data_IF_688550334739
#
_entry.id   IF_688550334739
#
_cell.length_a   1.000
_cell.length_b   1.000
_cell.length_c   1.000
_cell.angle_alpha   90.00
_cell.angle_beta   90.00
_cell.angle_gamma   90.00
#
_symmetry.space_group_name_H-M   'P 1'
#
loop_
_entity.id
_entity.type
_entity.pdbx_description
1 polymer ?
#
# COMPACT_ATOMS: atom_id res chain seq x y z
N UNK A 1 4.26 0.60 -7.23
CA UNK A 1 4.82 -0.56 -7.97
C UNK A 1 5.71 -0.26 -9.94
N UNK A 2 4.39 0.45 -10.78
CA UNK A 2 4.35 0.39 -11.20
C UNK A 2 5.68 1.50 -12.45
N UNK A 3 5.79 2.55 -11.68
CA UNK A 3 7.15 3.74 -11.72
C UNK A 3 7.94 2.16 -11.56
N UNK A 4 8.46 1.93 -9.77
CA UNK A 4 10.13 1.44 -9.65
C UNK A 4 10.02 0.20 -10.43
N UNK A 5 9.62 -0.34 -10.93
CA UNK A 5 9.59 -1.65 -11.88
C UNK A 5 10.15 -1.07 -13.32
N UNK A 6 9.51 -0.14 -14.13
CA UNK A 6 9.76 0.46 -14.84
C UNK A 6 11.16 1.17 -14.84
N UNK A 7 11.44 2.10 -13.84
CA UNK A 7 12.64 2.99 -13.80
C UNK A 7 13.81 2.08 -13.44
N UNK A 8 13.46 0.72 -12.76
CA UNK A 8 14.87 -0.04 -12.00
C UNK A 8 14.58 -1.15 -12.97
N UNK A 9 13.89 -1.34 -13.85
CA UNK A 9 13.80 -2.10 -15.32
C UNK A 9 15.18 -1.57 -16.67
N UNK A 10 14.68 -0.10 -16.69
CA UNK A 10 15.42 0.71 -17.27
C UNK A 10 16.92 0.81 -17.62
N UNK A 11 16.96 0.79 -15.82
CA UNK A 11 18.78 0.99 -15.18
C UNK A 11 19.37 -0.49 -15.10
N UNK A 12 18.64 -1.40 -14.82
CA UNK A 12 19.25 -2.89 -14.76
C UNK A 12 18.76 -4.03 -15.66
N UNK A 13 18.14 -3.55 -16.46
CA UNK A 13 17.45 -4.63 -17.23
C UNK A 13 16.65 -5.47 -16.59
N UNK A 14 16.87 -6.23 -15.90
CA UNK A 14 16.56 -7.16 -15.32
C UNK A 14 16.79 -7.43 -13.67
N UNK A 15 16.02 -7.32 -12.39
CA UNK A 15 15.96 -7.08 -10.97
C UNK A 15 15.79 -8.51 -10.20
N UNK A 16 16.53 -8.78 -9.75
CA UNK A 16 15.65 -10.30 -8.57
C UNK A 16 15.40 -9.91 -7.57
N UNK A 17 14.15 -10.34 -6.56
CA UNK A 17 13.66 -10.62 -5.42
C UNK A 17 13.72 -12.01 -4.57
N UNK A 18 13.16 -11.86 -3.31
CA UNK A 18 12.65 -13.09 -2.94
C UNK A 18 11.26 -13.61 -2.79
N UNK A 19 10.79 -13.69 -4.11
CA UNK A 19 9.65 -14.80 -4.33
C UNK A 19 8.69 -14.71 -3.07
N UNK A 20 9.50 -15.40 -2.29
CA UNK A 20 8.73 -15.76 -0.77
C UNK A 20 8.21 -14.96 -0.31
N UNK A 21 9.03 -13.53 -0.12
CA UNK A 21 8.25 -12.44 0.36
C UNK A 21 7.37 -11.90 -0.35
N UNK A 22 7.59 -11.72 -1.86
CA UNK A 22 6.25 -11.13 -2.38
C UNK A 22 5.16 -11.94 -2.19
N UNK A 23 4.69 -13.09 -2.54
CA UNK A 23 3.82 -14.46 -2.36
C UNK A 23 2.99 -14.13 -0.67
N UNK A 24 4.25 -13.90 0.36
CA UNK A 24 3.49 -13.69 1.71
C UNK A 24 2.76 -12.38 1.83
N UNK A 25 2.86 -11.02 1.18
CA UNK A 25 2.18 -9.87 0.98
C UNK A 25 0.98 -10.46 0.50
N UNK A 26 1.40 -11.16 -0.95
CA UNK A 26 -0.38 -11.01 -1.71
C UNK A 26 -1.30 -12.11 -1.09
N UNK A 27 -0.96 -13.36 -0.31
CA UNK A 27 -1.15 -14.15 0.72
C UNK A 27 -2.23 -13.63 1.54
N UNK A 28 -1.91 -12.78 1.92
CA UNK A 28 -2.69 -11.46 3.26
C UNK A 28 -3.25 -10.35 2.09
N UNK A 29 -3.05 -9.88 1.19
CA UNK A 29 -3.45 -8.46 0.61
C UNK A 29 -5.09 -9.02 -0.09
N UNK A 30 -4.57 -10.18 -0.81
CA UNK A 30 -6.10 -10.85 -1.78
C UNK A 30 -7.02 -11.23 -0.67
N UNK A 31 -7.17 -11.68 0.19
CA UNK A 31 -8.27 -12.20 1.26
C UNK A 31 -8.75 -10.77 1.79
N UNK A 32 -7.98 -9.81 2.17
CA UNK A 32 -7.92 -8.66 3.05
C UNK A 32 -9.07 -7.86 1.53
N UNK A 33 -8.46 -7.72 0.58
CA UNK A 33 -9.26 -6.96 -0.62
C UNK A 33 -10.24 -7.63 -0.86
N UNK A 34 -10.61 -8.68 -0.84
CA UNK A 34 -11.62 -9.23 -1.46
C UNK A 34 -12.66 -9.25 -0.14
N UNK A 35 -12.58 -9.47 1.20
CA UNK A 35 -13.34 -9.70 2.66
C UNK A 35 -13.97 -8.29 2.24
N UNK A 36 -13.05 -7.28 2.56
CA UNK A 36 -13.40 -6.07 2.64
C UNK A 36 -13.53 -5.10 1.67
N UNK A 37 -13.56 -4.51 0.45
CA UNK A 37 -13.84 -4.26 -0.48
C UNK A 37 -14.74 -4.34 -1.33
N UNK A 38 -14.83 -5.53 -1.87
CA UNK A 38 -15.63 -6.23 -2.86
C UNK A 38 -16.54 -7.15 -2.24
N UNK A 39 -16.30 -7.78 -0.96
CA UNK A 39 -17.55 -8.65 -0.27
C UNK A 39 -18.79 -8.10 -0.24
N UNK A 40 -18.14 -6.50 0.74
CA UNK A 40 -19.17 -5.90 0.90
C UNK A 40 -20.47 -5.62 -0.30
N UNK A 41 -19.85 -5.09 -1.31
CA UNK A 41 -21.14 -4.66 -2.40
C UNK A 41 -22.11 -5.93 -3.14
N UNK A 42 -21.72 -6.85 -2.74
CA UNK A 42 -22.75 -8.20 -3.03
C UNK A 42 -23.78 -8.89 -1.92
N UNK A 43 -23.35 -8.06 -0.80
CA UNK A 43 -24.64 -8.94 0.66
C UNK A 43 -25.88 -8.30 0.11
N UNK A 44 -26.58 -8.90 0.57
CA UNK A 44 -28.45 -8.72 0.08
C UNK A 44 -28.94 -7.57 1.24
N UNK A 45 -27.75 -7.55 2.71
CA UNK A 45 -28.27 -6.58 3.40
C UNK A 45 -27.31 -5.29 3.52
N UNK A 46 -26.86 -5.23 2.28
CA UNK A 46 -26.09 -4.02 2.83
C UNK A 46 -26.06 -3.20 1.14
N UNK A 47 -27.53 -2.72 0.56
CA UNK A 47 -27.82 -2.41 -0.41
C UNK A 47 -26.92 -0.96 -0.74
N UNK A 48 -26.00 -1.10 -2.10
CA UNK A 48 -25.13 -0.29 -2.40
C UNK A 48 -23.87 -0.46 -1.52
N UNK A 49 -23.45 -1.43 -0.39
CA UNK A 49 -22.02 -1.43 -0.14
C UNK A 49 -22.11 -0.69 1.38
N UNK A 50 -22.83 -0.29 1.45
CA UNK A 50 -23.11 -0.62 3.41
C UNK A 50 -23.35 -1.26 4.14
N UNK A 51 -22.22 -1.61 5.31
CA UNK A 51 -21.83 -3.01 6.05
C UNK A 51 -23.04 -2.84 7.05
N UNK A 52 -23.76 -3.89 7.24
CA UNK A 52 -24.30 -4.21 8.68
C UNK A 52 -23.43 -3.85 9.76
N UNK A 53 -23.89 -3.96 11.34
CA UNK A 53 -22.81 -4.39 12.19
C UNK A 53 -22.68 -5.26 12.58
N UNK A 54 -23.03 -6.55 12.13
CA UNK A 54 -22.54 -8.02 12.56
C UNK A 54 -21.34 -7.80 11.35
N UNK A 55 -21.37 -7.47 9.97
CA UNK A 55 -20.72 -7.53 9.16
C UNK A 55 -19.20 -6.34 9.97
N UNK A 56 -19.62 -5.49 9.62
CA UNK A 56 -19.01 -4.46 10.45
C UNK A 56 -17.86 -4.85 11.74
N UNK A 57 -18.29 -6.03 12.38
CA UNK A 57 -17.82 -5.73 13.23
C UNK A 57 -16.52 -7.25 13.41
N UNK A 58 -17.32 -8.40 11.98
CA UNK A 58 -16.82 -9.52 11.50
C UNK A 58 -14.82 -8.94 10.51
N UNK A 59 -15.63 -7.53 9.83
CA UNK A 59 -14.59 -7.26 9.06
C UNK A 59 -13.27 -6.56 9.92
N UNK A 60 -13.76 -6.56 11.48
CA UNK A 60 -12.48 -5.35 12.12
C UNK A 60 -11.84 -6.44 12.46
N UNK A 61 -12.56 -7.59 13.30
CA UNK A 61 -11.85 -8.80 13.92
C UNK A 61 -10.63 -9.63 12.32
N UNK A 62 -11.20 -9.79 11.25
CA UNK A 62 -10.46 -10.26 10.01
C UNK A 62 -9.08 -9.47 9.83
N UNK A 63 -9.84 -7.78 9.72
CA UNK A 63 -8.72 -7.13 9.13
C UNK A 63 -7.05 -7.04 9.98
N UNK A 64 -7.48 -6.86 11.10
CA UNK A 64 -6.84 -7.01 12.49
C UNK A 64 -5.77 -8.11 12.71
N UNK A 65 -7.29 -9.06 12.55
CA UNK A 65 -6.51 -11.09 12.41
C UNK A 65 -5.33 -11.33 11.54
N UNK A 66 -5.69 -10.84 10.12
CA UNK A 66 -4.87 -11.31 9.38
C UNK A 66 -3.47 -9.91 9.17
N UNK A 67 -3.41 -8.91 9.58
CA UNK A 67 -2.72 -7.97 9.51
C UNK A 67 -1.73 -8.07 11.01
N UNK A 68 -2.50 -8.52 11.98
CA UNK A 68 -1.81 -9.10 13.34
C UNK A 68 -0.59 -10.53 13.09
N UNK A 69 -1.47 -11.70 12.13
CA UNK A 69 -0.50 -12.48 11.40
C UNK A 69 0.70 -12.05 10.65
N UNK A 70 0.26 -11.73 9.82
CA UNK A 70 1.43 -11.10 8.96
C UNK A 70 2.21 -9.99 9.70
N UNK A 71 2.25 -9.42 10.33
CA UNK A 71 3.45 -8.33 11.44
C UNK A 71 4.07 -9.70 12.29
N UNK A 72 3.54 -11.00 12.61
CA UNK A 72 4.08 -11.78 13.81
C UNK A 72 4.88 -12.70 12.61
N UNK A 73 4.36 -13.08 11.25
CA UNK A 73 5.41 -13.35 10.70
C UNK A 73 6.73 -12.38 10.13
N UNK A 74 6.14 -11.34 9.94
CA UNK A 74 7.14 -10.40 9.17
C UNK A 74 8.13 -9.93 10.45
N UNK A 75 8.19 -9.65 11.61
CA UNK A 75 8.99 -9.43 12.46
C UNK A 75 9.89 -10.09 13.43
N UNK A 76 8.90 -11.68 13.49
CA UNK A 76 9.43 -12.21 14.41
C UNK A 76 9.73 -14.17 13.60
N UNK A 77 8.93 -14.49 12.99
CA UNK A 77 8.93 -16.00 12.39
C UNK A 77 9.76 -15.79 11.15
N UNK A 78 9.80 -15.15 10.21
CA UNK A 78 10.24 -15.41 9.41
C UNK A 78 11.00 -14.27 8.05
N UNK A 79 11.56 -12.98 9.34
CA UNK A 79 11.73 -12.10 8.93
C UNK A 79 12.83 -12.21 7.78
N UNK A 80 13.74 -13.11 7.73
CA UNK A 80 14.33 -13.96 5.99
C UNK A 80 13.88 -13.89 5.32
N UNK A 81 12.76 -13.75 4.92
CA UNK A 81 11.63 -13.43 3.97
C UNK A 81 11.69 -12.35 3.18
N UNK A 82 11.62 -11.50 3.92
CA UNK A 82 11.60 -9.64 4.19
C UNK A 82 12.83 -9.05 3.77
N UNK A 83 14.14 -10.17 3.64
CA UNK A 83 15.66 -9.49 3.63
C UNK A 83 16.09 -9.83 2.03
N UNK A 84 16.91 -8.80 1.95
CA UNK A 84 17.58 -8.70 0.46
C UNK A 84 17.97 -9.71 0.11
N UNK A 85 17.74 -11.08 -0.82
CA UNK A 85 18.86 -11.57 -1.30
C UNK A 85 20.44 -10.89 -1.82
N UNK A 86 21.52 -11.30 -0.75
CA UNK A 86 22.69 -11.17 -1.83
C UNK A 86 23.05 -12.11 -2.38
N UNK A 87 23.60 -11.65 -3.77
CA UNK A 87 23.80 -12.23 -4.76
C UNK A 87 25.09 -13.71 -4.21
N UNK A 88 24.92 -14.61 -4.72
CA UNK A 88 25.41 -15.71 -4.44
C UNK A 88 26.65 -15.82 -5.00
N UNK A 89 27.79 -14.50 -5.59
CA UNK A 89 29.13 -14.40 -6.49
C UNK A 89 29.82 -14.52 -5.27
N UNK A 90 30.91 -15.24 -5.15
CA UNK A 90 32.15 -15.63 -3.83
C UNK A 90 32.95 -14.54 -4.25
N UNK A 91 32.70 -13.20 -4.10
CA UNK A 91 32.93 -12.07 -3.71
C UNK A 91 32.78 -11.59 -2.90
N UNK A 92 33.72 -11.35 -1.46
CA UNK A 92 33.86 -10.66 -0.34
C UNK A 92 34.01 -9.17 -0.64
N UNK A 93 32.86 -8.68 -1.08
CA UNK A 93 32.65 -7.20 -1.16
C UNK A 93 31.89 -6.50 0.15
N UNK A 94 32.12 -6.79 1.57
CA UNK A 94 31.99 -5.63 2.44
C UNK A 94 31.49 -4.04 1.70
N UNK A 95 30.66 -4.24 0.71
CA UNK A 95 30.59 -2.59 0.13
C UNK A 95 30.01 -2.02 1.60
N UNK A 96 30.47 -0.93 2.32
CA UNK A 96 30.53 -0.45 3.39
C UNK A 96 29.39 0.32 2.60
N UNK A 97 28.21 0.47 4.34
CA UNK A 97 27.22 1.20 3.98
C UNK A 97 27.35 2.71 4.02
N UNK A 98 27.52 3.22 2.38
CA UNK A 98 27.55 4.45 2.53
C UNK A 98 25.88 5.65 3.02
N UNK A 99 25.11 5.23 3.65
CA UNK A 99 24.75 5.96 4.86
C UNK A 99 25.05 5.27 5.79
N UNK A 100 26.18 6.36 6.25
CA UNK A 100 26.61 6.45 7.73
C UNK A 100 25.91 6.49 8.67
N UNK A 101 25.88 5.06 9.36
CA UNK A 101 25.17 4.56 10.60
C UNK A 101 24.45 5.89 11.40
N UNK A 102 23.01 6.37 10.79
CA UNK A 102 22.31 7.75 11.66
C UNK A 102 23.06 7.69 13.04
N UNK A 103 23.35 8.01 13.99
CA UNK A 103 23.85 8.32 15.44
C UNK A 103 22.35 7.60 15.82
N UNK A 104 22.88 6.22 16.61
CA UNK A 104 22.20 6.01 17.52
C UNK A 104 21.68 6.56 18.72
N UNK A 105 20.60 7.24 18.26
CA UNK A 105 19.99 8.21 19.58
C UNK A 105 19.15 7.18 20.62
N UNK A 106 18.57 7.74 21.60
CA UNK A 106 17.89 6.98 22.77
C UNK A 106 16.62 7.05 22.37
N UNK A 107 15.57 5.77 22.79
CA UNK A 107 14.75 5.51 22.87
C UNK A 107 13.71 7.01 23.12
N UNK A 108 14.26 7.10 24.10
CA UNK A 108 12.85 8.64 24.46
C UNK A 108 13.57 10.00 23.64
N UNK A 109 14.33 10.03 22.81
CA UNK A 109 14.82 10.62 21.86
C UNK A 109 13.59 10.45 20.72
N UNK A 110 13.52 9.32 20.28
CA UNK A 110 12.58 8.93 19.08
C UNK A 110 11.11 8.62 19.64
N UNK A 111 11.02 8.46 20.45
CA UNK A 111 9.62 8.78 21.12
C UNK A 111 9.05 9.61 21.55
N UNK A 112 9.72 10.99 21.74
CA UNK A 112 9.46 12.10 21.34
C UNK A 112 9.67 12.85 20.48
N UNK A 113 10.61 13.04 19.53
CA UNK A 113 10.41 13.45 17.71
C UNK A 113 9.43 12.76 17.03
N UNK A 114 8.99 11.54 17.54
CA UNK A 114 7.72 10.69 16.55
C UNK A 114 6.69 11.93 16.78
N UNK A 115 5.83 11.69 17.59
CA UNK A 115 3.96 12.77 17.61
C UNK A 115 4.72 13.81 17.29
N UNK A 116 6.03 14.47 18.12
CA UNK A 116 6.51 15.92 16.92
C UNK A 116 6.22 16.26 16.10
N UNK A 117 6.42 15.34 15.31
CA UNK A 117 6.78 15.38 13.37
C UNK A 117 5.73 15.19 12.80
N UNK A 118 5.19 14.14 13.54
CA UNK A 118 3.68 14.14 12.71
C UNK A 118 2.43 14.86 13.19
N UNK A 119 2.53 15.53 14.23
CA UNK A 119 1.52 16.31 14.76
C UNK A 119 1.41 17.58 13.71
N UNK A 120 2.23 18.39 13.23
CA UNK A 120 2.09 18.99 12.31
C UNK A 120 1.20 18.20 10.66
N UNK A 121 2.00 17.68 10.48
CA UNK A 121 1.48 17.09 9.15
C UNK A 121 -0.64 16.34 9.57
N UNK A 122 -0.70 15.89 10.47
CA UNK A 122 -2.21 15.73 11.21
C UNK A 122 -2.67 16.98 10.85
N UNK A 123 -2.13 18.01 11.48
CA UNK A 123 -2.93 19.22 11.81
C UNK A 123 -3.37 19.70 9.87
N UNK A 124 -2.01 19.62 9.22
CA UNK A 124 -1.96 20.07 7.62
C UNK A 124 -3.13 19.40 7.11
N UNK A 125 -3.06 18.03 7.42
CA UNK A 125 -3.89 17.15 6.15
C UNK A 125 -5.09 17.61 6.71
N UNK A 126 -5.65 18.46 7.25
CA UNK A 126 -7.46 18.17 7.60
C UNK A 126 -7.51 19.90 6.98
N UNK A 127 -6.42 20.77 6.20
CA UNK A 127 -6.77 22.10 5.89
C UNK A 127 -6.15 21.90 4.14
N UNK A 128 -5.33 20.58 4.23
CA UNK A 128 -5.54 20.82 2.59
C UNK A 128 -6.51 19.51 1.84
N UNK A 129 -7.23 18.48 2.73
CA UNK A 129 -8.78 18.28 2.24
C UNK A 129 -9.48 19.07 2.27
N UNK A 130 -9.68 20.15 2.86
CA UNK A 130 -10.95 21.23 2.54
C UNK A 130 -10.34 22.17 1.38
N UNK A 131 -9.24 22.75 1.38
CA UNK A 131 -8.38 23.66 0.31
C UNK A 131 -8.85 23.11 -1.25
N UNK A 132 -8.41 21.28 -1.31
CA UNK A 132 -8.73 20.46 -1.98
C UNK A 132 -10.22 20.58 -2.52
N UNK A 133 -10.89 19.70 -1.51
CA UNK A 133 -12.52 20.17 -2.30
C UNK A 133 -12.68 21.43 -2.77
N UNK A 134 -12.85 22.27 -1.95
CA UNK A 134 -12.97 23.63 -2.53
C UNK A 134 -12.47 23.84 -3.94
N UNK A 135 -11.21 23.82 -4.12
CA UNK A 135 -10.57 24.26 -5.62
C UNK A 135 -11.00 23.24 -6.60
N UNK A 136 -11.53 22.02 -6.15
CA UNK A 136 -12.18 20.74 -7.05
C UNK A 136 -13.70 20.95 -7.31
N UNK A 137 -13.95 22.05 -6.17
CA UNK A 137 -15.75 22.21 -6.79
C UNK A 137 -15.93 23.71 -7.27
N UNK A 138 -14.71 24.51 -7.34
CA UNK A 138 -14.56 25.35 -8.38
C UNK A 138 -14.51 25.20 -9.78
N UNK A 139 -13.59 24.09 -10.01
CA UNK A 139 -12.98 23.46 -11.02
C UNK A 139 -14.07 22.88 -11.59
N UNK A 140 -15.18 21.91 -11.40
CA UNK A 140 -16.11 21.45 -11.52
C UNK A 140 -15.86 19.62 -11.74
N UNK A 141 -14.47 19.41 -10.45
CA UNK A 141 -14.32 18.09 -10.72
C UNK A 141 -14.87 17.44 -10.10
N UNK A 142 -14.79 15.98 -10.57
CA UNK A 142 -14.94 14.71 -9.86
C UNK A 142 -14.95 14.59 -8.20
N UNK A 143 -15.54 14.57 -7.21
CA UNK A 143 -15.19 14.28 -5.80
C UNK A 143 -14.04 13.27 -5.42
N UNK A 144 -13.72 12.14 -6.28
CA UNK A 144 -12.92 11.06 -6.48
C UNK A 144 -11.53 11.52 -6.25
N UNK A 145 -11.23 12.52 -7.07
CA UNK A 145 -10.29 13.16 -7.09
C UNK A 145 -9.71 13.96 -5.84
N UNK A 146 -10.44 14.51 -5.19
CA UNK A 146 -9.70 14.44 -3.80
C UNK A 146 -9.00 13.65 -2.95
N UNK A 147 -10.08 12.14 -2.68
CA UNK A 147 -9.12 11.36 -1.91
C UNK A 147 -8.04 10.66 -2.83
N UNK A 148 -7.84 11.09 -4.11
CA UNK A 148 -6.75 10.37 -5.05
C UNK A 148 -5.67 11.58 -4.60
N UNK A 149 -5.98 12.84 -4.30
CA UNK A 149 -4.83 13.69 -4.17
C UNK A 149 -4.65 13.63 -2.63
N UNK A 150 -5.16 13.30 -1.83
CA UNK A 150 -4.44 12.91 -0.23
C UNK A 150 -3.74 11.82 -0.31
N UNK A 151 -4.14 10.65 -0.86
CA UNK A 151 -3.77 9.47 -1.22
C UNK A 151 -2.45 9.75 -1.54
N UNK A 152 -2.38 10.32 -2.73
CA UNK A 152 -0.82 10.43 -3.30
C UNK A 152 0.24 11.64 -2.43
N UNK A 153 -0.32 12.36 -1.36
CA UNK A 153 0.01 13.32 -0.51
C UNK A 153 0.99 12.27 0.56
N UNK A 154 -0.01 11.83 1.18
CA UNK A 154 0.64 10.50 2.41
C UNK A 154 1.64 9.62 1.86
N UNK A 155 1.39 8.97 0.67
CA UNK A 155 2.37 8.22 0.05
C UNK A 155 3.20 8.58 -0.44
N UNK A 156 3.37 9.92 -1.03
CA UNK A 156 4.30 10.43 -1.67
C UNK A 156 5.87 10.22 -1.22
N UNK A 157 5.91 9.96 0.18
CA UNK A 157 7.80 9.65 0.62
C UNK A 157 7.89 8.61 0.91
N UNK A 158 6.83 7.51 0.85
CA UNK A 158 7.31 6.09 1.16
C UNK A 158 7.79 5.81 -0.99
N UNK A 159 6.68 6.75 -1.37
CA UNK A 159 7.17 5.97 -2.92
C UNK A 159 8.47 6.52 -3.23
N UNK A 160 8.56 7.60 -3.27
CA UNK A 160 9.83 8.02 -3.58
C UNK A 160 11.64 7.49 -2.75
N UNK A 161 11.00 6.83 -1.26
CA UNK A 161 11.74 5.66 -0.81
C UNK A 161 11.72 4.29 -1.64
N UNK A 162 11.17 3.54 -2.26
CA UNK A 162 10.78 2.67 -3.04
C UNK A 162 11.15 3.08 -4.52
N UNK A 163 11.56 4.30 -5.18
CA UNK A 163 11.85 4.29 -6.45
C UNK A 163 13.48 4.51 -6.07
N UNK A 164 13.84 5.38 -5.21
CA UNK A 164 15.08 4.97 -4.51
C UNK A 164 16.06 3.64 -4.56
N UNK A 165 15.25 3.25 -3.64
CA UNK A 165 15.98 1.63 -3.86
C UNK A 165 15.59 0.85 -5.02
N UNK A 166 14.57 0.98 -5.70
CA UNK A 166 14.58 0.41 -6.91
C UNK A 166 15.53 1.07 -8.25
N UNK A 167 15.51 2.27 -7.99
CA UNK A 167 17.21 2.41 -8.40
C UNK A 167 18.53 2.02 -8.18
N UNK A 168 18.72 1.68 -6.66
CA UNK A 168 20.02 1.37 -6.04
C UNK A 168 19.52 -0.28 -6.36
N UNK A 169 19.03 -1.09 -7.00
CA UNK A 169 19.25 -2.11 -7.69
C UNK A 169 18.75 -3.29 -6.08
N UNK A 170 18.11 -2.39 -5.14
CA UNK A 170 17.29 -2.90 -3.68
C UNK A 170 15.63 -3.37 -4.17
N UNK A 171 15.37 -4.14 -5.09
CA UNK A 171 14.14 -4.83 -5.53
C UNK A 171 12.99 -4.92 -4.19
N UNK A 172 14.09 -5.93 -3.41
CA UNK A 172 13.70 -6.85 -2.18
C UNK A 172 12.88 -5.50 -1.46
N UNK A 173 13.61 -4.06 -0.72
CA UNK A 173 13.03 -3.03 -0.43
C UNK A 173 12.19 -2.21 -0.69
N UNK A 174 12.09 -1.84 -2.24
CA UNK A 174 11.11 -1.74 -3.07
C UNK A 174 9.76 -2.48 -2.93
N UNK A 175 9.96 -4.04 -2.73
CA UNK A 175 8.75 -4.55 -2.66
C UNK A 175 7.69 -4.51 -1.43
N UNK A 176 8.94 -4.28 0.24
CA UNK A 176 8.23 -4.23 1.15
C UNK A 176 8.23 -2.88 1.20
N UNK A 177 8.52 -1.85 1.24
CA UNK A 177 7.52 -0.99 1.16
C UNK A 177 6.21 -0.53 0.40
N UNK A 178 6.33 -1.04 -1.05
CA UNK A 178 4.70 -0.77 -1.52
C UNK A 178 4.11 -1.50 -0.98
N UNK A 179 4.41 -2.75 -0.76
CA UNK A 179 3.17 -4.10 -0.40
C UNK A 179 2.87 -3.87 0.86
N UNK A 180 3.78 -3.48 1.40
CA UNK A 180 3.87 -3.51 3.13
C UNK A 180 2.85 -2.28 2.88
N UNK A 181 3.13 -1.04 2.48
CA UNK A 181 1.96 0.08 2.55
C UNK A 181 0.74 -0.13 2.32
N UNK A 182 0.53 -0.90 1.01
CA UNK A 182 -0.94 -0.97 0.48
C UNK A 182 -1.27 -2.04 1.80
N UNK A 183 -0.46 -3.17 2.34
CA UNK A 183 -1.37 -3.82 3.11
C UNK A 183 -1.56 -3.26 4.42
N UNK A 184 -0.84 -2.16 4.85
CA UNK A 184 -0.93 -1.33 6.45
C UNK A 184 -2.01 -0.29 6.40
N UNK A 185 -2.08 -0.09 5.10
CA UNK A 185 -3.09 1.20 4.57
C UNK A 185 -4.93 0.11 4.65
N UNK A 186 -5.41 -0.85 4.05
CA UNK A 186 -6.09 -1.49 4.01
C UNK A 186 -6.27 -2.41 5.51
N UNK A 187 -4.91 -3.27 5.94
CA UNK A 187 -5.77 -3.44 6.78
C UNK A 187 -5.45 -2.88 8.49
N UNK A 188 -5.18 -1.67 8.59
CA UNK A 188 -5.12 -0.86 9.56
C UNK A 188 -6.39 0.44 9.06
N UNK A 189 -6.43 1.29 8.49
CA UNK A 189 -7.36 2.02 7.62
C UNK A 189 -8.94 1.49 7.78
N UNK A 190 -9.37 0.35 7.66
CA UNK A 190 -10.41 -0.33 7.44
C UNK A 190 -11.32 -0.22 9.02
N UNK A 191 -10.50 -1.01 9.83
CA UNK A 191 -10.57 -1.33 11.15
C UNK A 191 -11.08 0.03 12.01
N UNK A 192 -10.46 0.99 11.59
CA UNK A 192 -10.25 2.61 12.18
C UNK A 192 -11.05 3.15 11.39
N UNK A 193 -11.64 2.87 10.46
CA UNK A 193 -12.55 3.49 9.68
C UNK A 193 -14.14 3.18 10.40
N UNK A 194 -14.36 1.60 10.23
CA UNK A 194 -15.32 1.08 10.81
C UNK A 194 -15.87 1.69 12.28
N UNK A 195 -14.35 1.33 12.98
CA UNK A 195 -14.64 1.73 14.38
C UNK A 195 -14.85 3.21 14.78
N UNK A 196 -14.60 4.36 14.12
CA UNK A 196 -15.14 5.54 13.73
C UNK A 196 -16.48 5.69 13.42
N UNK A 197 -16.69 4.82 12.65
CA UNK A 197 -18.31 4.60 11.69
C UNK A 197 -19.21 4.20 13.14
N UNK A 198 -19.17 3.26 13.60
CA UNK A 198 -19.51 2.57 14.50
C UNK A 198 -19.76 3.68 16.25
N UNK A 199 -18.75 4.45 16.52
CA UNK A 199 -18.89 5.11 17.39
C UNK A 199 -19.31 6.56 17.61
N UNK A 200 -19.63 7.11 15.89
CA UNK A 200 -20.21 8.45 15.53
C UNK A 200 -21.31 7.90 14.97
N UNK A 201 -22.26 6.78 14.79
CA UNK A 201 -23.09 6.43 14.33
C UNK A 201 -23.59 6.50 12.90
N UNK A 202 -22.27 7.09 11.93
CA UNK A 202 -22.40 7.00 10.63
C UNK A 202 -21.93 5.80 10.19
N UNK A 203 -22.59 5.37 8.89
CA UNK A 203 -23.04 4.83 7.73
C UNK A 203 -21.70 4.60 6.91
N UNK A 204 -21.06 3.53 7.03
CA UNK A 204 -19.35 3.67 6.09
C UNK A 204 -20.24 2.21 4.86
N UNK A 205 -19.94 3.25 3.31
CA UNK A 205 -19.86 2.10 2.66
C UNK A 205 -18.31 2.22 2.40
N UNK A 206 -18.13 0.35 2.39
CA UNK A 206 -17.15 -0.38 2.37
C UNK A 206 -16.94 -0.60 0.78
N UNK A 207 -18.11 -1.22 0.31
CA UNK A 207 -18.18 -1.81 -1.23
C UNK A 207 -17.64 -1.02 -2.41
N UNK A 208 -16.57 -1.54 -3.28
CA UNK A 208 -16.35 -1.02 -4.24
C UNK A 208 -17.51 -1.29 -5.36
N UNK A 209 -17.19 0.56 -6.65
CA UNK A 209 -18.12 0.57 -7.73
C UNK A 209 -17.39 -1.24 -8.50
N UNK A 210 -18.26 -1.99 -8.82
CA UNK A 210 -18.21 -2.79 -9.97
C UNK A 210 -16.95 -2.13 -10.86
N UNK A 211 -16.65 -0.88 -11.54
CA UNK A 211 -15.57 -0.68 -12.51
C UNK A 211 -14.33 -1.00 -11.15
N UNK A 212 -14.16 -0.24 -9.97
CA UNK A 212 -13.10 -0.50 -9.19
C UNK A 212 -12.89 -2.09 -9.07
N UNK A 213 -13.74 -2.77 -8.72
CA UNK A 213 -13.61 -3.70 -8.53
C UNK A 213 -12.83 -4.75 -9.53
N UNK A 214 -13.53 -4.90 -10.62
CA UNK A 214 -12.59 -5.09 -11.62
C UNK A 214 -11.30 -4.62 -12.08
N UNK A 215 -10.76 -3.21 -11.81
CA UNK A 215 -9.35 -2.72 -11.59
C UNK A 215 -8.31 -2.97 -10.46
N UNK A 216 -9.10 -3.50 -9.79
CA UNK A 216 -8.31 -4.17 -8.25
C UNK A 216 -8.00 -5.40 -8.61
N UNK A 217 -9.16 -6.45 -8.96
CA UNK A 217 -9.04 -7.70 -9.45
C UNK A 217 -7.77 -8.03 -10.47
N UNK A 218 -7.77 -7.30 -11.36
CA UNK A 218 -6.41 -7.14 -12.55
C UNK A 218 -5.65 -6.42 -11.88
N UNK A 219 -5.23 -5.84 -10.96
CA UNK A 219 -4.13 -5.37 -10.76
C UNK A 219 -3.58 -6.19 -9.57
N UNK A 220 -4.36 -6.93 -8.79
CA UNK A 220 -4.10 -8.24 -7.70
C UNK A 220 -3.72 -9.16 -8.59
N UNK A 221 -4.16 -9.60 -9.63
CA UNK A 221 -3.64 -10.76 -10.60
C UNK A 221 -2.32 -10.85 -11.64
N UNK A 222 -2.16 -9.20 -12.05
CA UNK A 222 -1.05 -8.76 -12.88
C UNK A 222 -0.16 -8.49 -11.67
N UNK A 223 -0.27 -8.36 -10.67
CA UNK A 223 1.10 -8.51 -9.49
C UNK A 223 1.24 -10.14 -9.72
N UNK A 224 0.33 -10.74 -8.97
CA UNK A 224 0.47 -12.36 -8.51
C UNK A 224 1.31 -12.98 -9.86
N UNK A 225 1.05 -12.48 -11.21
CA UNK A 225 1.76 -13.13 -12.54
C UNK A 225 3.16 -12.45 -12.41
N UNK A 226 3.15 -10.77 -12.09
CA UNK A 226 4.48 -11.11 -11.98
C UNK A 226 5.53 -11.03 -11.50
N UNK A 227 4.76 -11.60 -10.43
CA UNK A 227 5.57 -12.01 -8.97
C UNK A 227 5.68 -13.36 -8.74
N UNK A 228 5.37 -14.15 -9.73
CA UNK A 228 5.86 -15.15 -9.92
C UNK A 228 7.33 -15.63 -10.61
N UNK A 229 7.48 -14.63 -11.50
CA UNK A 229 9.43 -15.01 -11.71
C UNK A 229 9.86 -14.41 -11.06
N UNK A 230 11.25 -15.48 -11.24
CA UNK A 230 12.20 -14.46 -10.07
C UNK A 230 12.94 -13.82 -10.70
N UNK A 231 12.50 -12.60 -12.02
CA UNK A 231 13.12 -11.23 -12.13
C UNK A 231 12.23 -10.58 -13.26
N UNK A 232 12.06 -9.12 -12.66
CA UNK A 232 11.22 -8.49 -13.11
C UNK A 232 12.01 -7.86 -14.21
N UNK A 233 10.73 -7.29 -15.54
CA UNK A 233 11.57 -6.35 -16.78
C UNK A 233 10.60 -5.43 -16.21
N UNK A 234 11.07 -4.56 -17.60
CA UNK A 234 10.02 -3.05 -17.84
C UNK A 234 8.76 -3.66 -18.08
N UNK A 235 8.27 -4.10 -18.71
CA UNK A 235 6.85 -4.28 -19.49
C UNK A 235 5.95 -4.60 -18.14
N UNK A 236 6.66 -5.41 -16.96
CA UNK A 236 5.73 -5.07 -15.70
C UNK A 236 5.57 -4.29 -15.41
N UNK A 237 6.24 -3.24 -15.69
CA UNK A 237 6.20 -1.33 -14.79
C UNK A 237 5.15 -0.86 -15.67
N UNK A 238 5.62 -1.32 -17.02
CA UNK A 238 4.14 -0.57 -17.88
C UNK A 238 2.91 -0.96 -17.48
N UNK A 239 2.96 -2.33 -17.49
CA UNK A 239 1.58 -2.52 -16.88
C UNK A 239 0.87 -2.40 -16.22
N UNK A 240 1.55 -2.17 -14.83
CA UNK A 240 1.04 -1.53 -13.79
C UNK A 240 0.83 0.16 -13.85
N UNK A 241 1.58 0.54 -14.48
CA UNK A 241 1.31 2.02 -14.64
C UNK A 241 0.23 2.51 -15.68
N UNK A 242 -0.14 1.48 -17.07
CA UNK A 242 -1.35 1.20 -17.56
C UNK A 242 -2.46 1.32 -16.48
N UNK A 243 -2.80 0.22 -16.34
CA UNK A 243 -3.60 -0.13 -14.99
C UNK A 243 -4.02 1.07 -14.13
N UNK A 244 -2.85 1.92 -13.52
CA UNK A 244 -3.41 3.00 -12.76
C UNK A 244 -4.14 4.19 -13.86
N UNK A 245 -2.86 4.21 -15.00
CA UNK A 245 -3.99 5.40 -15.53
C UNK A 245 -5.23 4.97 -15.98
N UNK A 246 -5.97 3.86 -16.48
CA UNK A 246 -6.94 3.73 -16.80
C UNK A 246 -8.06 3.56 -14.90
N UNK A 247 -7.22 3.27 -13.98
CA UNK A 247 -8.26 4.03 -12.62
C UNK A 247 -8.03 5.86 -12.40
N UNK A 248 -7.32 6.54 -13.51
CA UNK A 248 -7.14 7.91 -13.25
C UNK A 248 -8.68 8.06 -14.46
N UNK A 249 -8.34 8.03 -15.44
CA UNK A 249 -9.66 8.10 -16.65
C UNK A 249 -10.89 7.57 -15.88
N UNK A 250 -11.11 6.68 -15.24
CA UNK A 250 -12.36 6.11 -14.74
C UNK A 250 -12.62 7.02 -13.70
N UNK A 251 -12.29 7.93 -12.91
CA UNK A 251 -12.56 8.94 -11.95
C UNK A 251 -13.45 9.84 -13.09
N UNK A 252 -13.20 10.49 -13.93
CA UNK A 252 -13.94 11.15 -14.87
C UNK A 252 -15.46 10.52 -15.81
N UNK A 253 -15.65 9.54 -15.33
CA UNK A 253 -16.61 8.34 -16.28
C UNK A 253 -17.71 8.64 -14.92
#
# INVERSE_FOLDING_TARGET
MGVTLLVGGLRHREQSYNLQGAATYLGVLIPLAGLSLILPRYMEGAPGGEVTLLVEGWLVVVSIGLYGAFLWIQALRHSSYFTQLQPHDGAEAVCPDHHGHPPVRSIGYHAFFLPLTMLPIVLLSKKMALLVDHGLTNLGGPQALGGLFIAVLVLAPEGVAAIKAALENQLQRTVNIAMGSALSTIGLTIPAVLVIGMVTGKAVELGLSPANIHLLLLTLLVTVVNFSAARTNVLHGIVHLMLFITYLVLIFD
#
